data_IF_408554638858
#
_entry.id   IF_408554638858
#
_cell.length_a   1.000
_cell.length_b   1.000
_cell.length_c   1.000
_cell.angle_alpha   90.00
_cell.angle_beta   90.00
_cell.angle_gamma   90.00
#
_symmetry.space_group_name_H-M   'P 1'
#
loop_
_entity.id
_entity.type
_entity.pdbx_description
1 polymer ?
#
# COMPACT_ATOMS: atom_id res chain seq x y z
N UNK A 1 21.28 -73.65 68.50
CA UNK A 1 22.55 -72.60 67.54
C UNK A 1 22.07 -71.81 66.53
N UNK A 2 21.10 -70.76 66.43
CA UNK A 2 21.71 -69.40 66.39
C UNK A 2 21.99 -68.82 65.07
N UNK A 3 21.05 -67.76 64.78
CA UNK A 3 20.57 -67.08 63.54
C UNK A 3 21.34 -65.96 63.48
N UNK A 4 21.57 -65.72 61.88
CA UNK A 4 22.00 -64.24 61.63
C UNK A 4 21.12 -64.18 60.53
N UNK A 5 20.07 -62.85 60.64
CA UNK A 5 19.83 -62.63 59.42
C UNK A 5 21.32 -61.91 58.79
N UNK A 6 20.97 -61.86 57.26
CA UNK A 6 21.91 -60.39 56.45
C UNK A 6 21.15 -59.60 55.87
N UNK A 7 20.07 -58.44 56.22
CA UNK A 7 19.79 -57.48 55.45
C UNK A 7 21.10 -56.86 54.73
N UNK A 8 20.10 -56.71 53.69
CA UNK A 8 21.40 -56.10 52.17
C UNK A 8 20.38 -54.55 51.70
N UNK A 9 20.76 -53.78 52.22
CA UNK A 9 20.28 -52.71 52.09
C UNK A 9 20.65 -51.74 50.85
N UNK A 10 20.32 -51.92 49.94
CA UNK A 10 21.12 -51.10 48.25
C UNK A 10 20.27 -50.13 48.10
N UNK A 11 21.03 -48.60 48.50
CA UNK A 11 19.71 -47.45 48.24
C UNK A 11 19.87 -47.04 46.53
N UNK A 12 18.53 -46.75 46.32
CA UNK A 12 18.35 -46.01 45.77
C UNK A 12 18.34 -44.71 45.34
N UNK A 13 19.15 -44.73 44.64
CA UNK A 13 20.00 -43.45 43.38
C UNK A 13 18.68 -42.94 42.78
N UNK A 14 18.00 -41.67 43.51
CA UNK A 14 17.23 -40.64 42.15
C UNK A 14 17.96 -39.65 41.35
N UNK A 15 18.55 -40.17 40.48
CA UNK A 15 19.21 -39.09 39.62
C UNK A 15 17.82 -38.08 39.23
N UNK A 16 17.85 -36.73 39.78
CA UNK A 16 17.19 -36.12 39.61
C UNK A 16 17.77 -35.51 38.46
N UNK A 17 17.03 -35.29 37.23
CA UNK A 17 18.06 -34.64 36.00
C UNK A 17 17.00 -33.21 35.92
N UNK A 18 18.29 -32.24 36.19
CA UNK A 18 17.29 -30.95 36.20
C UNK A 18 17.40 -30.46 34.95
N UNK A 19 16.33 -30.90 33.64
CA UNK A 19 16.52 -30.36 32.32
C UNK A 19 16.20 -28.82 32.58
N UNK A 20 17.86 -28.10 32.74
CA UNK A 20 17.39 -27.04 32.18
C UNK A 20 16.89 -26.29 30.49
N UNK A 21 15.13 -26.07 30.61
CA UNK A 21 14.67 -25.53 29.75
C UNK A 21 15.41 -24.33 29.30
N UNK A 22 15.83 -24.29 28.20
CA UNK A 22 16.55 -22.93 27.85
C UNK A 22 15.24 -22.32 27.83
N UNK A 23 15.01 -21.15 28.72
CA UNK A 23 14.03 -20.13 28.84
C UNK A 23 14.48 -19.37 27.70
N UNK A 24 13.87 -19.38 26.30
CA UNK A 24 14.13 -18.72 25.18
C UNK A 24 12.71 -17.33 25.74
N UNK A 25 12.93 -16.95 26.66
CA UNK A 25 11.97 -15.55 26.35
C UNK A 25 12.32 -14.82 24.98
N UNK A 26 11.41 -15.80 23.91
CA UNK A 26 10.80 -15.11 22.69
C UNK A 26 10.73 -13.60 23.34
N UNK A 27 11.72 -12.92 23.26
CA UNK A 27 11.24 -10.85 22.81
C UNK A 27 10.76 -11.50 22.27
N UNK A 28 9.26 -10.82 22.07
CA UNK A 28 8.20 -10.60 21.14
C UNK A 28 8.53 -9.14 20.49
N UNK A 29 9.54 -9.52 19.78
CA UNK A 29 9.95 -8.43 18.89
C UNK A 29 9.09 -7.76 18.01
N UNK A 30 8.40 -6.20 18.92
CA UNK A 30 6.94 -6.25 18.19
C UNK A 30 7.36 -5.85 16.42
N UNK A 31 6.70 -6.55 16.04
CA UNK A 31 7.34 -6.32 14.71
C UNK A 31 6.65 -4.96 14.06
N UNK A 32 6.73 -3.88 13.15
CA UNK A 32 6.68 -2.52 12.92
C UNK A 32 4.96 -2.86 12.08
N UNK A 33 4.22 -2.03 12.65
CA UNK A 33 2.84 -1.61 12.63
C UNK A 33 2.40 -0.44 11.91
N UNK A 34 1.81 -0.40 10.78
CA UNK A 34 1.52 0.30 10.51
C UNK A 34 0.08 1.58 10.55
N UNK A 35 0.46 2.81 11.15
CA UNK A 35 -0.07 3.64 12.14
C UNK A 35 -1.61 3.52 11.86
N UNK A 36 -2.37 3.21 10.65
CA UNK A 36 -3.59 3.23 9.94
C UNK A 36 -3.99 1.64 10.63
N UNK A 37 -3.67 1.08 11.07
CA UNK A 37 -3.83 -0.25 11.33
C UNK A 37 -4.18 -0.90 12.83
N UNK A 38 -3.81 0.10 13.72
CA UNK A 38 -3.56 0.58 15.24
C UNK A 38 -5.28 0.30 15.34
N UNK A 39 -6.37 0.90 14.82
CA UNK A 39 -7.26 1.11 15.09
C UNK A 39 -8.03 -0.43 14.84
N UNK A 40 -8.10 -0.96 13.91
CA UNK A 40 -8.39 -2.29 13.74
C UNK A 40 -8.10 -3.38 13.76
N UNK A 41 -6.90 -3.42 14.51
CA UNK A 41 -5.60 -4.93 14.65
C UNK A 41 -6.36 -5.86 15.17
N UNK A 42 -7.04 -5.95 16.18
CA UNK A 42 -8.07 -7.19 15.97
C UNK A 42 -8.62 -7.60 14.82
N UNK A 43 -9.21 -7.18 14.20
CA UNK A 43 -10.23 -7.48 13.20
C UNK A 43 -8.81 -8.01 12.10
N UNK A 44 -7.98 -7.24 12.05
CA UNK A 44 -6.72 -7.74 11.07
C UNK A 44 -6.12 -9.03 11.34
N UNK A 45 -6.39 -9.56 12.80
CA UNK A 45 -6.16 -11.00 13.21
C UNK A 45 -6.79 -12.06 13.31
N UNK A 46 -8.06 -11.81 13.06
CA UNK A 46 -8.96 -12.65 12.59
C UNK A 46 -8.84 -12.79 11.19
N UNK A 47 -8.87 -11.85 10.79
CA UNK A 47 -8.90 -12.22 9.00
C UNK A 47 -7.55 -12.44 8.21
N UNK A 48 -6.11 -12.24 9.19
CA UNK A 48 -5.19 -12.46 8.93
C UNK A 48 -4.69 -13.70 7.71
N UNK A 49 -5.36 -14.65 8.27
CA UNK A 49 -5.06 -16.16 6.93
C UNK A 49 -5.98 -15.59 6.00
N UNK A 50 -7.02 -14.99 5.81
CA UNK A 50 -7.59 -14.62 4.48
C UNK A 50 -6.92 -13.48 3.49
N UNK A 51 -6.53 -12.78 4.48
CA UNK A 51 -5.67 -11.64 3.43
C UNK A 51 -4.54 -12.22 3.41
N UNK A 52 -3.71 -13.20 4.09
CA UNK A 52 -2.75 -14.07 3.79
C UNK A 52 -2.93 -14.53 2.07
N UNK A 53 -3.73 -15.22 1.97
CA UNK A 53 -4.08 -16.22 0.52
C UNK A 53 -4.28 -15.39 -0.58
N UNK A 54 -4.98 -13.89 -0.35
CA UNK A 54 -5.19 -12.90 -1.30
C UNK A 54 -4.19 -12.19 -1.92
N UNK A 55 -3.39 -11.87 -0.86
CA UNK A 55 -2.01 -11.31 -0.49
C UNK A 55 -0.97 -12.37 -1.74
N UNK A 56 -1.30 -13.51 -1.16
CA UNK A 56 -0.33 -14.07 -1.99
C UNK A 56 -0.77 -14.35 -3.77
N UNK A 57 -1.86 -13.99 -4.06
CA UNK A 57 -2.34 -14.39 -5.34
C UNK A 57 -2.06 -13.21 -6.22
N UNK A 58 -2.37 -11.91 -5.27
CA UNK A 58 -1.59 -10.54 -5.89
C UNK A 58 -0.09 -10.77 -6.18
N UNK A 59 0.72 -10.94 -5.57
CA UNK A 59 2.16 -11.19 -5.26
C UNK A 59 2.51 -12.54 -6.71
N UNK A 60 1.96 -12.99 -6.85
CA UNK A 60 1.71 -14.29 -8.05
C UNK A 60 1.86 -13.47 -9.24
N UNK A 61 0.50 -12.09 -9.63
CA UNK A 61 0.32 -11.80 -10.57
C UNK A 61 1.60 -10.97 -10.31
N UNK A 62 1.87 -10.05 -9.84
CA UNK A 62 2.48 -8.44 -9.96
C UNK A 62 3.61 -8.61 -9.21
N UNK A 63 4.32 -9.54 -8.11
CA UNK A 63 5.60 -9.30 -7.97
C UNK A 63 6.91 -9.18 -8.87
N UNK A 64 6.42 -10.48 -10.16
CA UNK A 64 7.36 -10.84 -11.00
C UNK A 64 7.69 -9.22 -11.63
N UNK A 65 6.78 -8.37 -11.65
CA UNK A 65 7.15 -6.61 -12.61
C UNK A 65 7.21 -5.85 -11.69
N UNK A 66 6.60 -5.93 -10.06
CA UNK A 66 6.46 -5.47 -9.10
C UNK A 66 8.02 -4.59 -9.02
N UNK A 67 9.26 -4.48 -8.86
CA UNK A 67 10.50 -4.19 -9.02
C UNK A 67 10.36 -3.47 -9.61
N UNK A 68 10.42 -3.84 -11.01
CA UNK A 68 10.88 -2.95 -12.34
C UNK A 68 10.30 -1.76 -12.32
N UNK A 69 8.60 -2.19 -12.11
CA UNK A 69 7.84 -1.09 -12.18
C UNK A 69 7.32 0.15 -11.13
N UNK A 70 8.25 -0.33 -10.01
CA UNK A 70 7.85 0.20 -8.70
C UNK A 70 6.71 0.30 -8.02
N UNK A 71 5.88 -1.19 -8.42
CA UNK A 71 4.58 -1.12 -7.44
C UNK A 71 4.80 -1.65 -6.08
N UNK A 72 5.60 -2.47 -5.57
CA UNK A 72 5.62 -2.71 -4.18
C UNK A 72 6.73 -1.61 -3.72
N UNK A 73 5.87 -1.14 -2.98
CA UNK A 73 7.04 -0.37 -1.69
C UNK A 73 7.95 -0.31 -1.30
N UNK A 74 9.32 0.34 -1.71
CA UNK A 74 10.44 -0.56 -0.72
C UNK A 74 10.15 0.48 1.14
N UNK A 75 10.16 -1.05 2.02
CA UNK A 75 10.34 -0.74 3.24
C UNK A 75 11.41 -1.00 4.10
N UNK A 76 11.21 -0.38 5.48
CA UNK A 76 12.65 -0.32 6.10
C UNK A 76 12.87 -1.53 6.78
N UNK A 77 12.10 -2.95 6.41
CA UNK A 77 12.06 -3.77 6.67
C UNK A 77 13.73 -4.43 7.30
N UNK A 78 13.60 -5.27 8.61
CA UNK A 78 14.92 -5.94 8.76
C UNK A 78 15.26 -6.96 8.57
N UNK A 79 14.51 -7.62 8.15
CA UNK A 79 14.24 -9.54 7.86
C UNK A 79 12.95 -9.32 6.84
N UNK A 80 12.83 -10.76 6.07
CA UNK A 80 11.49 -11.15 4.77
C UNK A 80 10.19 -11.42 5.51
N UNK A 81 10.10 -11.37 6.74
CA UNK A 81 9.41 -11.57 7.27
C UNK A 81 8.49 -10.15 7.69
N UNK A 82 9.52 -9.51 8.24
CA UNK A 82 8.86 -8.26 8.68
C UNK A 82 8.46 -7.49 7.01
N UNK A 83 8.87 -7.21 6.35
CA UNK A 83 8.35 -7.07 4.81
C UNK A 83 7.06 -7.92 4.45
N UNK A 84 6.64 -9.12 4.69
CA UNK A 84 5.62 -9.68 4.67
C UNK A 84 4.91 -9.35 5.38
N UNK A 85 4.71 -8.91 6.52
CA UNK A 85 4.36 -8.74 7.22
C UNK A 85 3.37 -6.90 7.05
N UNK A 86 4.63 -6.10 6.76
CA UNK A 86 3.83 -4.91 6.05
C UNK A 86 3.04 -4.90 4.83
N UNK A 87 3.45 -6.40 3.78
CA UNK A 87 2.68 -5.79 2.35
C UNK A 87 1.21 -6.25 2.85
N UNK A 88 1.58 -7.51 3.68
CA UNK A 88 -0.37 -7.56 4.57
C UNK A 88 -0.57 -6.91 5.04
N UNK A 89 0.08 -6.01 5.78
CA UNK A 89 -0.67 -5.05 6.38
C UNK A 89 -1.26 -4.01 5.59
N UNK A 90 -0.52 -3.74 4.75
CA UNK A 90 -0.84 -2.42 3.56
C UNK A 90 -2.22 -3.31 2.78
N UNK A 91 -2.13 -4.42 2.03
CA UNK A 91 -3.56 -5.26 1.83
C UNK A 91 -4.19 -5.43 2.38
N UNK A 92 -3.97 -5.74 3.34
CA UNK A 92 -5.47 -5.21 4.62
C UNK A 92 -6.26 -3.70 4.86
N UNK A 93 -5.13 -3.25 4.73
CA UNK A 93 -5.81 -1.37 4.71
C UNK A 93 -6.27 -1.03 3.05
N UNK A 94 -5.70 -1.46 2.27
CA UNK A 94 -6.25 -1.45 0.94
C UNK A 94 -7.93 -2.01 0.96
N UNK A 95 -8.21 -3.45 1.60
CA UNK A 95 -9.72 -3.87 1.48
C UNK A 95 -10.33 -3.36 2.37
N UNK A 96 -10.33 -2.32 3.34
CA UNK A 96 -10.95 -1.73 3.84
C UNK A 96 -11.24 -0.65 3.32
N UNK A 97 -10.37 0.40 2.54
CA UNK A 97 -10.38 1.60 2.09
C UNK A 97 -11.33 1.43 0.96
N UNK A 98 -11.37 0.00 0.04
CA UNK A 98 -12.15 -0.47 -0.96
C UNK A 98 -13.78 -0.55 -0.61
N UNK A 99 -14.02 -1.52 0.88
CA UNK A 99 -15.27 -1.40 1.69
C UNK A 99 -15.92 -0.47 1.61
N UNK A 100 -15.32 0.92 2.81
CA UNK A 100 -15.62 2.45 2.52
C UNK A 100 -16.16 2.46 1.45
N UNK A 101 -15.19 2.54 0.15
CA UNK A 101 -14.94 3.28 -1.12
C UNK A 101 -16.96 2.35 -1.99
N UNK A 102 -16.79 1.21 -1.52
CA UNK A 102 -18.02 0.52 -2.53
C UNK A 102 -19.46 1.11 -1.05
N UNK A 103 -19.18 1.24 -0.74
CA UNK A 103 -20.40 1.60 0.35
C UNK A 103 -21.19 3.02 0.46
N UNK A 104 -20.10 3.85 0.18
CA UNK A 104 -20.06 5.31 -0.69
C UNK A 104 -20.36 5.46 -1.64
N UNK A 105 -19.92 4.73 -3.05
CA UNK A 105 -20.52 4.27 -4.32
C UNK A 105 -20.65 3.40 -4.47
N UNK A 106 -22.55 2.72 -4.11
CA UNK A 106 -22.93 1.46 -4.72
C UNK A 106 -22.86 0.82 -6.25
N UNK A 107 -22.80 2.27 -7.04
CA UNK A 107 -23.27 1.56 -8.85
C UNK A 107 -21.44 1.53 -9.08
N UNK A 108 -19.82 2.41 -8.39
CA UNK A 108 -18.84 1.90 -8.78
C UNK A 108 -18.24 0.35 -7.97
N UNK A 109 -17.67 -0.19 -9.38
CA UNK A 109 -16.76 -1.86 -8.73
C UNK A 109 -15.19 -1.40 -8.38
N UNK A 110 -14.80 -1.72 -7.23
CA UNK A 110 -13.66 -1.56 -6.63
C UNK A 110 -13.16 -3.01 -6.41
N UNK A 111 -11.48 -2.95 -6.50
CA UNK A 111 -11.09 -4.40 -6.29
C UNK A 111 -9.81 -4.24 -5.85
N UNK A 112 -9.25 -5.31 -5.40
CA UNK A 112 -7.54 -5.36 -5.34
C UNK A 112 -6.96 -6.55 -6.05
N UNK A 113 -7.74 -6.02 -7.25
CA UNK A 113 -6.37 -6.79 -8.49
C UNK A 113 -6.02 -5.91 -9.09
N UNK A 114 -5.15 -4.65 -8.54
CA UNK A 114 -4.31 -3.86 -9.52
C UNK A 114 -3.00 -3.64 -8.54
N UNK A 115 -2.04 -2.95 -9.79
CA UNK A 115 -0.82 -2.85 -9.66
C UNK A 115 -0.34 -1.78 -7.95
N UNK A 116 -1.30 -1.69 -7.81
CA UNK A 116 -1.32 -0.23 -6.65
C UNK A 116 -1.54 -0.52 -5.38
N UNK A 117 -1.84 -2.05 -5.01
CA UNK A 117 -2.80 -2.50 -4.28
C UNK A 117 -1.72 -2.57 -2.49
N UNK A 118 -0.57 -2.44 -3.16
CA UNK A 118 0.23 -2.29 -1.93
C UNK A 118 0.75 -0.81 -1.62
N UNK A 119 0.48 0.11 -2.28
CA UNK A 119 1.37 1.07 -1.66
C UNK A 119 -0.30 1.85 -1.22
N UNK A 120 0.67 2.79 -0.05
CA UNK A 120 -0.07 4.36 0.94
C UNK A 120 -0.83 4.83 0.01
N UNK A 121 -2.02 5.61 0.05
CA UNK A 121 -2.51 7.03 -0.85
C UNK A 121 -0.96 7.96 -0.68
N UNK A 122 -0.44 8.30 0.25
CA UNK A 122 0.87 9.00 -0.36
C UNK A 122 1.97 8.90 -1.14
N UNK A 123 2.01 7.54 -1.13
CA UNK A 123 3.12 6.32 -2.11
C UNK A 123 2.58 7.45 -3.27
N UNK A 124 1.59 6.48 -3.41
CA UNK A 124 0.74 6.04 -4.70
C UNK A 124 0.91 7.98 -5.27
N UNK A 125 0.63 9.20 -4.66
CA UNK A 125 0.52 10.47 -4.73
C UNK A 125 2.15 10.15 -5.60
N UNK A 126 3.05 10.27 -4.68
CA UNK A 126 4.48 10.62 -5.09
C UNK A 126 4.49 10.06 -6.25
N UNK A 127 4.30 8.28 -6.47
CA UNK A 127 4.24 7.41 -7.40
C UNK A 127 3.89 8.35 -8.92
N UNK A 128 2.86 9.09 -8.97
CA UNK A 128 2.24 10.08 -9.87
C UNK A 128 2.92 11.10 -10.19
N UNK A 129 3.43 11.96 -9.24
CA UNK A 129 4.49 13.14 -9.37
C UNK A 129 5.79 12.55 -10.23
N UNK A 130 5.91 11.37 -10.02
CA UNK A 130 7.56 11.16 -10.39
C UNK A 130 7.44 10.42 -11.58
N UNK A 131 6.30 10.10 -12.31
CA UNK A 131 5.82 9.96 -13.57
C UNK A 131 5.69 10.82 -14.75
N UNK A 132 4.92 12.42 -14.32
CA UNK A 132 5.58 13.30 -14.93
C UNK A 132 6.96 13.84 -15.51
N UNK A 133 7.39 13.80 -14.13
CA UNK A 133 8.99 13.82 -13.84
C UNK A 133 10.08 13.18 -15.29
N UNK A 134 9.42 12.15 -15.81
CA UNK A 134 10.20 10.84 -16.56
C UNK A 134 10.28 11.69 -17.88
N UNK A 135 8.76 12.01 -18.88
CA UNK A 135 8.77 12.32 -19.77
C UNK A 135 9.71 13.84 -19.92
N UNK A 136 10.00 14.60 -18.91
CA UNK A 136 10.76 16.19 -19.37
C UNK A 136 12.44 15.63 -19.09
N UNK A 137 13.01 14.61 -18.93
CA UNK A 137 14.43 13.93 -18.30
C UNK A 137 14.64 13.23 -19.78
N UNK A 138 13.87 12.86 -20.83
CA UNK A 138 13.65 12.06 -21.77
C UNK A 138 14.06 13.25 -23.18
N UNK A 139 13.34 14.29 -22.94
CA UNK A 139 13.41 15.46 -23.89
C UNK A 139 14.72 16.38 -24.02
N UNK A 140 15.78 15.93 -22.94
CA UNK A 140 16.89 16.62 -22.80
C UNK A 140 18.57 15.70 -23.44
N UNK A 141 18.56 15.84 -24.36
CA UNK A 141 19.43 15.23 -25.12
C UNK A 141 20.78 16.87 -24.89
N UNK A 142 21.84 16.54 -24.58
CA UNK A 142 22.63 17.91 -24.24
C UNK A 142 22.93 18.43 -25.33
N UNK A 143 22.72 19.14 -26.49
CA UNK A 143 23.71 19.93 -27.29
C UNK A 143 23.97 21.33 -25.83
N UNK A 144 25.01 21.68 -26.67
CA UNK A 144 26.35 22.51 -26.02
C UNK A 144 25.46 23.88 -25.93
N UNK A 145 25.74 24.99 -25.06
CA UNK A 145 25.27 26.28 -24.45
C UNK A 145 25.82 27.33 -25.51
N UNK A 146 24.78 28.21 -25.38
CA UNK A 146 24.91 29.72 -25.24
C UNK A 146 24.00 30.18 -24.47
N UNK A 147 24.58 30.97 -23.34
CA UNK A 147 23.60 32.15 -22.71
C UNK A 147 23.61 33.54 -23.66
N UNK A 148 22.22 33.66 -23.15
CA UNK A 148 21.90 35.18 -22.75
C UNK A 148 20.53 35.71 -22.17
N UNK A 149 20.95 36.01 -20.59
CA UNK A 149 19.76 36.36 -19.95
C UNK A 149 18.46 36.96 -20.18
N UNK A 150 17.86 37.16 -19.94
CA UNK A 150 16.49 38.33 -19.39
C UNK A 150 15.26 37.56 -18.55
N UNK A 151 15.01 38.03 -17.69
CA UNK A 151 14.03 38.33 -16.61
C UNK A 151 13.92 39.87 -16.25
N UNK A 152 12.98 40.43 -15.94
CA UNK A 152 11.86 39.99 -14.91
C UNK A 152 10.35 40.63 -15.42
N UNK A 153 9.02 40.11 -15.16
CA UNK A 153 8.64 40.70 -14.15
C UNK A 153 7.15 40.02 -14.03
N UNK A 154 6.90 39.99 -12.84
CA UNK A 154 5.81 39.78 -11.33
C UNK A 154 4.05 39.63 -12.08
N UNK A 155 3.62 38.94 -12.14
CA UNK A 155 2.01 38.96 -11.85
C UNK A 155 1.47 37.72 -11.43
N UNK A 156 1.07 37.62 -10.02
CA UNK A 156 -0.11 36.70 -9.46
C UNK A 156 -1.07 37.63 -8.95
N UNK A 157 -2.04 37.07 -8.47
CA UNK A 157 -2.73 36.28 -9.10
C UNK A 157 -4.37 36.25 -9.15
N UNK A 158 -4.93 35.14 -9.67
CA UNK A 158 -6.57 35.45 -9.63
C UNK A 158 -7.17 33.96 -9.44
N UNK A 159 -7.91 34.08 -8.47
CA UNK A 159 -8.53 32.90 -7.46
C UNK A 159 -9.89 32.33 -7.76
N UNK A 160 -10.33 31.44 -7.72
CA UNK A 160 -11.58 30.78 -7.52
C UNK A 160 -12.89 31.25 -8.21
N UNK A 161 -13.55 30.04 -8.57
CA UNK A 161 -15.21 30.09 -8.31
C UNK A 161 -16.52 30.23 -9.05
N UNK A 162 -17.08 28.98 -9.39
CA UNK A 162 -18.49 28.35 -9.26
C UNK A 162 -19.53 29.78 -9.89
N UNK A 163 -20.47 29.34 -10.69
CA UNK A 163 -21.78 28.93 -10.31
C UNK A 163 -23.18 30.11 -11.21
N UNK A 164 -24.16 30.06 -11.64
CA UNK A 164 -25.13 30.07 -12.35
C UNK A 164 -25.63 30.79 -13.13
N UNK A 165 -26.20 30.85 -13.63
CA UNK A 165 -27.81 31.39 -14.26
C UNK A 165 -27.71 32.70 -14.80
N UNK A 166 -27.95 32.35 -16.27
CA UNK A 166 -28.91 33.54 -17.07
C UNK A 166 -29.16 34.67 -16.57
N UNK A 167 -30.05 35.58 -17.81
CA UNK A 167 -29.92 35.33 -19.40
C UNK A 167 -29.83 36.81 -19.94
N UNK A 168 -29.88 37.54 -20.83
CA UNK A 168 -30.31 38.79 -21.73
C UNK A 168 -29.77 38.94 -23.07
N UNK A 169 -30.61 38.12 -24.40
CA UNK A 169 -30.89 38.87 -25.29
C UNK A 169 -29.68 39.60 -25.99
N UNK A 170 -28.78 39.39 -27.43
CA UNK A 170 -29.47 40.04 -28.50
C UNK A 170 -28.68 39.19 -29.45
N UNK A 171 -29.91 38.43 -30.25
CA UNK A 171 -29.41 37.89 -31.49
C UNK A 171 -29.19 39.11 -32.63
N UNK A 172 -28.38 38.68 -33.78
CA UNK A 172 -28.01 38.98 -35.02
C UNK A 172 -27.33 38.00 -35.80
N UNK A 173 -28.38 37.46 -36.28
CA UNK A 173 -28.16 36.30 -37.55
C UNK A 173 -27.14 36.25 -38.16
N UNK A 174 -26.61 35.22 -38.48
CA UNK A 174 -26.68 34.36 -39.79
C UNK A 174 -26.75 33.33 -39.67
N UNK A 175 -27.57 32.66 -40.40
CA UNK A 175 -28.56 31.51 -40.95
C UNK A 175 -28.03 31.18 -42.33
N UNK A 176 -27.52 29.72 -43.10
CA UNK A 176 -27.44 29.79 -43.78
C UNK A 176 -27.88 28.29 -44.19
N UNK A 177 -28.93 28.32 -44.16
CA UNK A 177 -29.60 26.52 -44.35
C UNK A 177 -30.02 26.65 -45.96
N UNK A 178 -29.56 26.03 -46.71
CA UNK A 178 -30.28 26.05 -48.05
C UNK A 178 -30.94 24.48 -47.67
N UNK A 179 -32.31 24.17 -47.95
CA UNK A 179 -33.04 23.11 -48.64
C UNK A 179 -34.52 23.82 -49.22
N UNK A 180 -34.36 23.30 -50.36
CA UNK A 180 -35.72 23.50 -51.12
C UNK A 180 -35.53 22.08 -52.35
N UNK A 181 -35.85 20.72 -51.27
CA UNK A 181 -37.05 19.93 -52.46
C UNK A 181 -38.09 20.71 -52.98
N UNK A 182 -38.73 20.45 -54.08
CA UNK A 182 -39.70 20.25 -55.54
C UNK A 182 -40.99 20.39 -55.13
N UNK A 183 -41.37 21.17 -56.01
CA UNK A 183 -42.58 20.81 -56.83
C UNK A 183 -43.88 21.35 -56.69
#
# INVERSE_FOLDING_TARGET
>A
MQTHLSAASVTLALAVMAVSVPNTSLVVQARPMHADIVHIYHRYLEEKENVSSELDKWLTKYGPKGPKNGWIPVTESRSTEDELEDQRQRFYLTMQQIYEAREANPGATFGVDGPFTLMTMEEFKQYLANYHTKEEEQSNTPEPTTKKTKKPATDAPKTLSEGSGSPTTDSKDNKNDNNNDEK
#
